data_IF_149071154088
#
_entry.id   IF_149071154088
#
_cell.length_a   1.000
_cell.length_b   1.000
_cell.length_c   1.000
_cell.angle_alpha   90.00
_cell.angle_beta   90.00
_cell.angle_gamma   90.00
#
_symmetry.space_group_name_H-M   'P 1'
#
loop_
_entity.id
_entity.type
_entity.pdbx_description
1 polymer ?
#
# COMPACT_ATOMS: atom_id res chain seq x y z
N UNK A 1 -1.39 -15.35 -23.47
CA UNK A 1 -2.70 -15.11 -22.93
C UNK A 1 -3.67 -13.98 -23.73
N UNK A 2 -4.86 -13.88 -23.68
CA UNK A 2 -5.85 -13.16 -24.45
C UNK A 2 -5.65 -11.97 -23.48
N UNK A 3 -5.46 -10.52 -24.27
CA UNK A 3 -5.48 -9.28 -23.76
C UNK A 3 -7.22 -9.60 -22.71
N UNK A 4 -6.47 -8.56 -21.75
CA UNK A 4 -7.27 -8.01 -20.57
C UNK A 4 -8.29 -7.15 -21.32
N UNK A 5 -9.20 -7.38 -21.63
CA UNK A 5 -10.49 -6.41 -22.52
C UNK A 5 -10.93 -5.44 -21.09
N UNK A 6 -12.14 -4.24 -22.05
CA UNK A 6 -12.39 -3.54 -20.71
C UNK A 6 -13.51 -4.05 -20.23
N UNK A 7 -14.31 -4.42 -20.18
CA UNK A 7 -15.00 -5.34 -19.32
C UNK A 7 -14.54 -5.84 -18.00
N UNK A 8 -12.90 -6.83 -18.34
CA UNK A 8 -12.32 -7.25 -17.35
C UNK A 8 -12.03 -6.08 -16.53
N UNK A 9 -11.11 -4.47 -17.57
CA UNK A 9 -10.55 -3.56 -16.38
C UNK A 9 -11.61 -2.78 -15.71
N UNK A 10 -12.98 -2.29 -16.29
CA UNK A 10 -14.05 -2.47 -15.12
C UNK A 10 -14.78 -2.81 -14.20
N UNK A 11 -14.10 -4.41 -14.44
CA UNK A 11 -15.00 -5.65 -13.32
C UNK A 11 -13.50 -5.19 -11.74
N UNK A 12 -12.16 -5.59 -12.39
CA UNK A 12 -10.87 -4.74 -11.74
C UNK A 12 -11.45 -3.31 -10.78
N UNK A 13 -12.00 -2.17 -11.65
CA UNK A 13 -12.09 -1.25 -11.11
C UNK A 13 -13.39 -1.24 -10.18
N UNK A 14 -14.42 -1.88 -10.36
CA UNK A 14 -15.50 -2.53 -9.49
C UNK A 14 -14.63 -2.80 -7.83
N UNK A 15 -14.33 -4.10 -8.01
CA UNK A 15 -13.40 -4.73 -7.38
C UNK A 15 -12.33 -4.10 -6.47
N UNK A 16 -11.90 -2.71 -7.08
CA UNK A 16 -11.11 -1.78 -6.14
C UNK A 16 -11.91 -0.61 -5.38
N UNK A 17 -12.78 -0.20 -6.08
CA UNK A 17 -13.77 0.03 -5.27
C UNK A 17 -14.72 -0.39 -4.00
N UNK A 18 -14.61 -1.89 -4.03
CA UNK A 18 -15.15 -2.45 -2.86
C UNK A 18 -15.19 -4.21 -3.30
N UNK A 19 -13.93 -4.68 -2.74
CA UNK A 19 -13.99 -6.03 -3.48
C UNK A 19 -15.08 -6.94 -2.59
N UNK A 20 -15.74 -6.97 -1.99
CA UNK A 20 -16.72 -7.53 -1.01
C UNK A 20 -18.12 -7.63 -2.15
N UNK A 21 -18.50 -6.69 -2.98
CA UNK A 21 -19.52 -6.90 -3.48
C UNK A 21 -19.71 -8.08 -4.35
N UNK A 22 -20.85 -8.40 -4.45
CA UNK A 22 -21.63 -9.66 -5.17
C UNK A 22 -21.28 -9.20 -6.56
N UNK A 23 -21.40 -10.57 -7.03
CA UNK A 23 -21.20 -10.78 -8.67
C UNK A 23 -22.46 -9.69 -9.75
N UNK A 24 -23.29 -9.83 -9.09
CA UNK A 24 -24.63 -9.41 -9.35
C UNK A 24 -24.44 -7.54 -8.78
N UNK A 25 -23.91 -7.28 -8.05
CA UNK A 25 -24.33 -5.50 -7.75
C UNK A 25 -22.77 -5.25 -9.26
N UNK A 26 -21.19 -6.08 -8.84
CA UNK A 26 -20.61 -5.70 -10.15
C UNK A 26 -21.09 -5.67 -11.70
N UNK A 27 -22.41 -7.19 -11.72
CA UNK A 27 -22.81 -7.38 -13.59
C UNK A 27 -23.74 -6.13 -13.57
N UNK A 28 -24.74 -5.54 -12.90
CA UNK A 28 -25.63 -4.39 -12.87
C UNK A 28 -24.80 -3.15 -13.52
N UNK A 29 -23.45 -3.13 -12.62
CA UNK A 29 -22.75 -1.93 -12.63
C UNK A 29 -22.05 -1.99 -14.09
N UNK A 30 -21.30 -2.84 -14.53
CA UNK A 30 -20.24 -3.20 -15.69
C UNK A 30 -21.72 -3.64 -17.76
N UNK A 31 -22.70 -3.75 -16.84
CA UNK A 31 -23.88 -3.98 -18.23
C UNK A 31 -23.05 -6.02 -18.35
N UNK A 32 -23.02 -6.52 -17.33
CA UNK A 32 -22.75 -7.89 -17.53
C UNK A 32 -24.28 -9.15 -16.87
N UNK A 33 -24.10 -10.15 -16.76
CA UNK A 33 -24.74 -11.35 -16.28
C UNK A 33 -23.89 -11.61 -15.25
N UNK A 34 -24.10 -11.80 -14.18
CA UNK A 34 -23.89 -12.34 -12.73
C UNK A 34 -22.88 -13.40 -13.03
N UNK A 35 -23.08 -14.24 -13.50
CA UNK A 35 -22.29 -15.88 -13.73
C UNK A 35 -21.34 -15.55 -14.96
N UNK A 36 -21.21 -14.37 -16.24
CA UNK A 36 -20.11 -14.26 -16.50
C UNK A 36 -19.30 -12.89 -15.62
N UNK A 37 -19.06 -12.34 -14.91
CA UNK A 37 -18.47 -11.66 -14.02
C UNK A 37 -18.03 -12.84 -12.80
N UNK A 38 -18.59 -13.58 -12.63
CA UNK A 38 -18.25 -14.73 -11.76
C UNK A 38 -17.08 -15.46 -12.30
N UNK A 39 -17.10 -15.98 -13.57
CA UNK A 39 -16.17 -16.49 -14.41
C UNK A 39 -15.17 -15.76 -15.22
N UNK A 40 -15.39 -14.51 -14.76
CA UNK A 40 -14.22 -13.11 -15.11
C UNK A 40 -13.07 -13.22 -14.03
N UNK A 41 -13.52 -12.96 -12.78
CA UNK A 41 -13.34 -12.83 -11.67
C UNK A 41 -12.30 -14.14 -11.66
N UNK A 42 -12.80 -15.28 -11.65
CA UNK A 42 -12.03 -16.43 -11.73
C UNK A 42 -11.13 -16.96 -12.77
N UNK A 43 -11.15 -16.11 -14.20
CA UNK A 43 -10.16 -16.42 -15.05
C UNK A 43 -9.06 -15.44 -14.74
N UNK A 44 -9.37 -13.80 -13.64
CA UNK A 44 -8.40 -12.84 -13.55
C UNK A 44 -7.26 -13.60 -12.59
N UNK A 45 -7.93 -14.18 -11.42
CA UNK A 45 -7.35 -14.85 -10.45
C UNK A 45 -6.57 -16.07 -10.93
N UNK A 46 -7.08 -17.31 -11.76
CA UNK A 46 -6.43 -18.33 -12.38
C UNK A 46 -4.88 -17.48 -13.64
N UNK A 47 -5.39 -16.48 -14.16
CA UNK A 47 -3.95 -16.11 -14.61
C UNK A 47 -3.51 -15.13 -13.90
N UNK A 48 -3.24 -15.36 -12.85
CA UNK A 48 -2.43 -13.74 -11.57
C UNK A 48 -2.35 -12.71 -12.17
N UNK A 49 -3.12 -12.54 -12.92
CA UNK A 49 -3.56 -10.82 -12.80
C UNK A 49 -4.46 -9.98 -11.83
N UNK A 50 -5.30 -11.12 -10.89
CA UNK A 50 -5.46 -10.48 -9.18
C UNK A 50 -4.74 -11.62 -8.24
N UNK A 51 -3.75 -10.94 -7.37
CA UNK A 51 -2.95 -11.60 -6.92
C UNK A 51 -3.53 -12.22 -5.17
N UNK A 52 -4.57 -11.22 -5.06
CA UNK A 52 -5.43 -11.23 -4.10
C UNK A 52 -6.30 -9.95 -3.55
N UNK A 53 -7.49 -10.45 -2.30
CA UNK A 53 -8.16 -9.30 -2.63
C UNK A 53 -7.76 -8.84 -0.74
N UNK A 54 -7.64 -7.69 -0.27
CA UNK A 54 -7.15 -6.83 0.67
C UNK A 54 -7.83 -6.14 1.52
N UNK A 55 -8.21 -5.55 2.34
CA UNK A 55 -8.27 -4.59 3.43
C UNK A 55 -7.64 -3.74 3.83
N UNK A 56 -8.10 -2.47 3.27
CA UNK A 56 -6.77 -0.92 4.18
C UNK A 56 -7.11 -0.83 5.11
N UNK A 57 -6.48 -1.23 6.42
CA UNK A 57 -6.03 -0.79 7.83
C UNK A 57 -5.62 0.21 8.33
N UNK A 58 -5.97 1.10 9.11
CA UNK A 58 -6.00 1.72 9.50
C UNK A 58 -4.87 1.89 10.65
N UNK A 59 -3.42 1.53 10.57
CA UNK A 59 -2.76 1.09 11.56
C UNK A 59 -2.82 2.27 12.83
N UNK A 60 -2.41 3.49 12.17
CA UNK A 60 -2.62 4.44 13.24
C UNK A 60 -4.15 4.62 14.16
N UNK A 61 -5.12 4.08 13.88
CA UNK A 61 -5.73 4.47 14.77
C UNK A 61 -5.74 2.57 15.24
N UNK A 62 -4.66 2.03 15.24
CA UNK A 62 -4.39 0.80 16.26
C UNK A 62 -3.31 1.34 17.16
N UNK A 63 -3.35 2.63 17.03
CA UNK A 63 -2.08 3.23 17.65
C UNK A 63 -0.75 2.84 17.44
N UNK A 64 -0.41 2.58 16.63
CA UNK A 64 0.97 2.29 15.62
C UNK A 64 1.35 3.24 15.19
N UNK A 65 2.94 3.70 15.22
CA UNK A 65 3.50 4.89 14.38
C UNK A 65 4.14 4.10 13.43
N UNK A 66 4.59 4.33 12.37
CA UNK A 66 5.17 3.85 11.24
C UNK A 66 6.51 4.42 11.04
N UNK A 67 7.26 3.94 10.65
CA UNK A 67 8.62 4.16 10.10
C UNK A 67 9.10 3.62 9.56
N UNK A 68 9.81 4.33 8.60
CA UNK A 68 10.48 3.82 7.23
C UNK A 68 12.32 3.93 7.61
N UNK A 69 13.35 2.86 6.84
CA UNK A 69 14.65 2.96 7.37
C UNK A 69 14.94 2.88 5.95
N UNK A 70 15.40 3.36 5.27
CA UNK A 70 16.07 3.13 3.82
C UNK A 70 17.73 3.04 4.10
N UNK A 71 18.11 1.76 3.68
CA UNK A 71 19.73 1.40 4.06
C UNK A 71 20.43 1.46 2.31
N UNK A 72 21.55 2.31 2.88
CA UNK A 72 22.44 1.45 1.30
C UNK A 72 23.54 0.60 2.28
N UNK A 73 24.20 -0.45 1.07
CA UNK A 73 24.76 -1.49 1.54
C UNK A 73 26.47 -1.20 1.58
N UNK A 74 27.20 -1.32 2.19
CA UNK A 74 28.90 -1.94 2.35
C UNK A 74 28.89 -2.52 3.07
N UNK A 75 30.15 -3.30 2.10
CA UNK A 75 31.08 -4.80 2.18
C UNK A 75 29.84 -5.67 2.73
N UNK A 76 28.82 -5.99 2.07
CA UNK A 76 28.07 -6.98 2.45
C UNK A 76 28.39 -8.10 0.67
N UNK A 77 28.27 -9.34 1.24
CA UNK A 77 28.06 -10.33 0.34
C UNK A 77 26.90 -10.96 0.75
N UNK A 78 26.36 -11.66 -0.85
CA UNK A 78 25.56 -12.36 -0.35
C UNK A 78 24.47 -12.93 0.43
N UNK A 79 25.62 -13.54 1.39
CA UNK A 79 25.30 -14.37 2.70
C UNK A 79 24.87 -13.56 3.46
N UNK A 80 25.76 -12.20 3.90
CA UNK A 80 24.79 -11.51 4.33
C UNK A 80 24.07 -10.52 4.11
N UNK A 81 23.44 -10.13 3.24
CA UNK A 81 23.06 -9.46 2.48
C UNK A 81 21.55 -10.57 2.52
N UNK A 82 21.26 -11.80 2.50
CA UNK A 82 20.26 -12.53 3.08
C UNK A 82 20.00 -12.49 4.40
N UNK A 83 21.23 -12.64 5.66
CA UNK A 83 20.97 -12.57 6.64
C UNK A 83 20.17 -11.51 7.26
N UNK A 84 20.56 -10.49 7.25
CA UNK A 84 20.22 -8.86 7.45
C UNK A 84 18.80 -8.80 6.31
N UNK A 85 18.80 -9.00 5.56
CA UNK A 85 17.16 -9.34 5.16
C UNK A 85 16.09 -9.86 6.19
N UNK A 86 16.81 -10.77 6.32
CA UNK A 86 15.70 -12.12 7.00
C UNK A 86 15.72 -11.54 8.69
N UNK A 87 16.60 -10.73 9.49
CA UNK A 87 16.40 -10.41 10.15
C UNK A 87 15.24 -9.19 10.57
N UNK A 88 14.87 -8.36 9.42
CA UNK A 88 14.00 -7.70 9.32
C UNK A 88 12.87 -7.97 8.54
N UNK A 89 12.79 -9.20 8.10
CA UNK A 89 10.99 -9.79 7.70
C UNK A 89 11.05 -10.68 8.75
N UNK A 90 11.81 -11.29 9.81
CA UNK A 90 11.29 -11.94 11.24
C UNK A 90 11.28 -10.88 12.38
N UNK A 91 11.27 -9.92 12.14
CA UNK A 91 11.11 -8.57 13.13
C UNK A 91 9.23 -8.72 12.75
N UNK A 92 9.05 -8.94 13.85
CA UNK A 92 7.43 -9.10 14.03
C UNK A 92 6.80 -8.13 13.50
N UNK A 93 7.12 -6.76 14.14
CA UNK A 93 6.66 -5.14 13.64
C UNK A 93 6.86 -5.11 12.23
N UNK A 94 7.33 -5.51 11.16
CA UNK A 94 7.93 -5.34 10.03
C UNK A 94 6.66 -5.40 9.37
N UNK A 95 6.13 -4.69 8.60
CA UNK A 95 5.32 -4.15 7.33
C UNK A 95 5.72 -4.08 6.31
N UNK A 96 7.14 -3.88 5.62
CA UNK A 96 7.68 -4.10 4.18
C UNK A 96 8.75 -4.07 4.42
N UNK A 97 9.09 -5.07 3.59
CA UNK A 97 10.83 -5.48 3.45
C UNK A 97 11.19 -5.84 2.08
N UNK A 98 11.98 -4.97 1.43
CA UNK A 98 12.08 -4.77 -0.08
C UNK A 98 13.07 -4.01 -0.45
N UNK A 99 14.41 -5.35 -1.37
CA UNK A 99 15.10 -4.57 -2.22
C UNK A 99 14.78 -3.67 -2.95
N UNK A 100 15.53 -2.72 -3.44
CA UNK A 100 14.71 -1.73 -4.28
C UNK A 100 15.95 -1.02 -5.52
N UNK A 101 15.94 -0.77 -6.11
CA UNK A 101 16.80 -0.18 -7.36
C UNK A 101 17.30 1.44 -8.01
N UNK A 102 17.95 1.82 -6.99
CA UNK A 102 18.22 3.59 -8.11
C UNK A 102 19.34 4.16 -6.48
N UNK A 103 19.40 4.98 -5.65
CA UNK A 103 19.89 5.45 -4.94
C UNK A 103 19.89 4.50 -3.51
N UNK A 104 19.08 3.67 -3.34
CA UNK A 104 18.85 2.97 -1.91
C UNK A 104 18.72 1.54 -2.71
N UNK A 105 19.26 0.43 -1.73
CA UNK A 105 19.52 -0.68 -1.66
C UNK A 105 18.52 -1.83 -1.17
N UNK A 106 17.77 -1.40 0.38
CA UNK A 106 16.68 -1.91 1.13
C UNK A 106 15.92 -0.84 1.62
N UNK A 107 14.96 -0.96 1.46
CA UNK A 107 13.89 -0.38 2.22
C UNK A 107 12.87 -1.25 2.90
N UNK A 108 13.19 -0.59 4.60
CA UNK A 108 12.03 -1.33 5.90
C UNK A 108 11.04 -0.37 6.14
N UNK A 109 9.96 -0.70 6.17
CA UNK A 109 8.63 -0.28 7.17
C UNK A 109 8.04 -0.96 8.31
N UNK A 110 8.73 -0.26 9.05
CA UNK A 110 8.34 -1.10 11.09
C UNK A 110 6.93 0.14 11.19
N UNK A 111 6.20 -0.80 12.37
CA UNK A 111 5.31 -0.18 13.10
C UNK A 111 5.87 -0.23 14.23
N UNK A 112 5.42 0.96 15.39
CA UNK A 112 6.33 1.27 16.87
C UNK A 112 5.58 1.47 17.23
N UNK A 113 5.14 1.40 18.78
CA UNK A 113 4.36 1.98 19.39
C UNK A 113 4.71 3.16 19.75
N UNK A 114 5.80 3.58 20.24
CA UNK A 114 6.11 4.72 20.10
C UNK A 114 7.81 4.49 20.63
N UNK A 115 8.56 6.09 20.04
CA UNK A 115 9.93 6.64 19.39
C UNK A 115 10.99 5.74 20.40
N UNK A 116 10.68 5.24 21.58
CA UNK A 116 11.91 4.48 22.61
C UNK A 116 11.78 3.01 21.75
N UNK A 117 10.74 2.47 22.05
CA UNK A 117 10.45 1.13 21.03
C UNK A 117 11.38 1.41 19.55
N UNK A 118 11.07 1.97 19.08
CA UNK A 118 11.98 2.57 17.72
C UNK A 118 13.53 2.34 18.03
N UNK A 119 13.56 3.57 19.00
CA UNK A 119 15.08 3.35 19.26
C UNK A 119 16.07 2.14 19.85
N UNK A 120 15.14 1.22 20.57
CA UNK A 120 15.74 -0.43 21.09
C UNK A 120 15.63 -1.33 19.56
N UNK A 121 15.20 -1.14 19.11
CA UNK A 121 15.12 -1.76 17.85
C UNK A 121 16.10 -1.33 16.93
N UNK A 122 16.19 -0.16 16.55
CA UNK A 122 17.22 0.38 15.60
C UNK A 122 19.24 -0.06 16.02
N UNK A 123 18.84 0.56 17.75
CA UNK A 123 20.24 0.63 18.32
C UNK A 123 21.02 -1.05 18.08
N UNK A 124 19.78 -2.31 18.76
CA UNK A 124 20.42 -3.72 18.36
C UNK A 124 20.55 -3.57 16.96
N UNK A 125 19.84 -3.49 15.70
CA UNK A 125 20.02 -3.19 14.08
C UNK A 125 21.51 -2.60 14.18
N UNK A 126 21.83 -1.87 14.49
CA UNK A 126 23.01 -0.98 13.90
C UNK A 126 24.07 -1.84 14.97
N UNK A 127 24.23 -2.10 15.92
CA UNK A 127 25.19 -2.90 16.96
C UNK A 127 25.69 -4.29 15.98
N UNK A 128 24.89 -5.15 15.15
CA UNK A 128 24.82 -5.96 14.46
C UNK A 128 25.15 -5.81 13.15
N UNK A 129 24.26 -4.38 12.53
CA UNK A 129 24.62 -4.21 10.97
C UNK A 129 25.10 -3.20 10.17
N UNK A 130 25.27 -1.99 11.75
CA UNK A 130 25.62 -0.96 11.16
C UNK A 130 27.04 -1.23 9.98
N UNK A 131 27.97 -1.65 10.64
CA UNK A 131 29.03 -1.43 9.88
C UNK A 131 28.63 -2.28 8.18
N UNK A 132 27.77 -2.53 7.86
CA UNK A 132 27.43 -2.66 6.53
C UNK A 132 26.27 -1.93 6.04
N UNK A 133 25.89 -0.79 6.74
CA UNK A 133 25.35 0.33 5.84
C UNK A 133 26.00 1.39 6.04
N UNK A 134 26.62 1.62 4.65
CA UNK A 134 26.81 2.93 3.97
C UNK A 134 26.82 4.01 4.55
N UNK A 135 24.76 4.01 4.73
CA UNK A 135 23.98 5.26 4.42
C UNK A 135 22.48 4.65 4.99
N UNK A 136 22.21 5.05 5.93
CA UNK A 136 21.29 4.87 6.25
C UNK A 136 19.96 6.33 6.27
N UNK A 137 18.78 6.51 6.32
CA UNK A 137 17.78 7.53 6.56
C UNK A 137 16.41 6.43 7.46
N UNK A 138 15.70 7.94 8.24
CA UNK A 138 14.64 7.03 8.67
C UNK A 138 13.55 8.41 8.70
N UNK A 139 12.58 7.75 7.86
CA UNK A 139 11.60 8.28 7.64
C UNK A 139 9.96 8.34 8.99
N UNK A 140 9.63 9.25 9.50
CA UNK A 140 7.99 9.10 10.10
C UNK A 140 6.93 9.61 9.14
N UNK A 141 6.22 8.69 9.10
CA UNK A 141 5.00 8.41 8.37
C UNK A 141 3.81 9.51 8.91
N UNK A 142 3.63 10.52 8.52
CA UNK A 142 2.36 11.52 9.32
C UNK A 142 0.65 11.39 8.54
N UNK A 143 0.81 11.13 7.70
CA UNK A 143 -0.78 10.73 6.43
C UNK A 143 -0.10 9.87 5.22
N UNK A 144 -0.96 8.85 5.21
CA UNK A 144 -1.33 8.16 3.71
C UNK A 144 -2.14 8.38 3.12
N UNK A 145 -2.34 8.32 1.82
CA UNK A 145 -3.43 8.92 0.76
C UNK A 145 -3.66 7.89 0.04
N UNK A 146 -4.59 7.02 0.11
CA UNK A 146 -4.23 5.75 -1.32
C UNK A 146 -5.56 6.79 -2.08
N UNK A 147 -5.13 5.87 -3.36
CA UNK A 147 -6.20 6.19 -4.46
C UNK A 147 -6.71 4.98 -5.13
N UNK A 148 -7.80 5.26 -5.33
CA UNK A 148 -8.43 4.51 -6.28
C UNK A 148 -8.00 4.26 -7.78
N UNK A 149 -7.90 3.05 -8.05
CA UNK A 149 -7.25 2.09 -9.30
C UNK A 149 -7.84 2.79 -10.59
N UNK A 150 -7.68 4.22 -11.08
CA UNK A 150 -8.70 5.35 -11.77
C UNK A 150 -7.80 4.70 -13.40
N UNK A 151 -6.68 4.78 -13.10
CA UNK A 151 -5.65 3.55 -14.69
C UNK A 151 -6.32 2.47 -15.30
N UNK A 152 -6.88 1.85 -14.57
CA UNK A 152 -8.32 0.87 -14.92
C UNK A 152 -9.14 1.42 -16.56
N UNK A 153 -9.41 2.24 -16.28
CA UNK A 153 -10.70 2.70 -17.13
C UNK A 153 -10.28 4.03 -17.94
N UNK A 154 -9.16 3.47 -18.72
CA UNK A 154 -8.54 4.09 -19.78
C UNK A 154 -9.60 4.95 -20.97
N UNK A 155 -9.49 6.10 -20.61
CA UNK A 155 -10.14 6.65 -22.11
C UNK A 155 -11.66 7.77 -21.32
N UNK A 156 -12.30 8.03 -20.01
CA UNK A 156 -12.85 8.50 -19.53
C UNK A 156 -12.75 9.06 -18.39
N UNK A 157 -13.69 10.56 -18.94
CA UNK A 157 -12.95 11.84 -18.27
C UNK A 157 -13.92 11.37 -16.93
N UNK A 158 -12.75 11.21 -15.59
CA UNK A 158 -13.29 11.16 -14.42
C UNK A 158 -13.03 12.42 -13.92
N UNK A 159 -14.61 13.04 -14.45
CA UNK A 159 -15.23 14.10 -13.85
C UNK A 159 -15.27 13.99 -12.14
N UNK A 160 -15.31 12.31 -11.69
CA UNK A 160 -15.78 11.65 -10.65
C UNK A 160 -14.44 12.62 -9.73
N UNK A 161 -14.71 13.12 -8.70
CA UNK A 161 -14.51 13.40 -7.22
C UNK A 161 -13.70 12.72 -6.69
N UNK A 162 -12.13 13.06 -7.02
CA UNK A 162 -10.71 11.50 -6.97
C UNK A 162 -10.26 11.59 -5.27
N UNK A 163 -11.81 11.35 -4.18
CA UNK A 163 -11.50 11.70 -3.27
C UNK A 163 -10.27 10.11 -2.53
N UNK A 164 -9.41 10.75 -2.27
CA UNK A 164 -8.70 9.83 -1.30
C UNK A 164 -8.52 9.61 -0.06
N UNK A 165 -9.25 8.00 0.30
CA UNK A 165 -8.78 7.24 1.69
C UNK A 165 -7.25 8.21 2.55
N UNK A 166 -7.89 8.86 3.20
CA UNK A 166 -6.66 10.03 4.39
C UNK A 166 -6.79 8.77 5.65
N UNK A 167 -5.38 8.45 5.96
CA UNK A 167 -5.06 7.93 7.40
C UNK A 167 -4.12 9.17 7.60
N UNK A 168 -4.16 9.18 9.19
CA UNK A 168 -3.05 10.25 9.70
C UNK A 168 -2.69 9.53 11.15
N UNK A 169 -1.34 10.08 11.58
CA UNK A 169 -0.78 10.06 12.79
C UNK A 169 -1.59 10.89 13.42
N UNK A 170 -1.23 10.78 14.88
CA UNK A 170 -1.71 11.56 15.73
C UNK A 170 -3.03 11.30 16.51
N UNK A 171 -3.70 10.25 15.99
CA UNK A 171 -5.20 10.28 16.43
C UNK A 171 -5.32 9.64 17.51
N UNK A 172 -6.59 9.43 18.66
CA UNK A 172 -6.67 8.32 19.12
C UNK A 172 -6.73 7.15 18.75
N UNK A 173 -6.22 6.31 19.69
CA UNK A 173 -6.05 4.60 18.97
C UNK A 173 -7.87 4.00 19.11
N UNK A 174 -8.37 2.67 18.93
CA UNK A 174 -9.33 1.83 18.84
C UNK A 174 -9.13 0.91 19.63
N UNK A 175 -9.39 0.80 20.90
CA UNK A 175 -9.24 -0.32 21.42
C UNK A 175 -9.61 -1.85 20.70
N UNK A 176 -8.95 -2.83 20.47
CA UNK A 176 -9.59 -3.61 19.94
C UNK A 176 -8.84 -4.98 20.60
N UNK A 177 -10.21 -6.09 21.16
CA UNK A 177 -9.38 -7.36 21.47
C UNK A 177 -8.97 -8.22 20.39
N UNK A 178 -8.70 -9.19 21.18
CA UNK A 178 -7.78 -9.94 20.32
C UNK A 178 -8.79 -10.82 19.27
N UNK A 179 -9.94 -11.11 19.19
CA UNK A 179 -10.93 -11.40 18.45
C UNK A 179 -10.73 -10.69 16.88
N UNK A 180 -11.14 -9.36 17.39
CA UNK A 180 -10.98 -8.19 16.07
C UNK A 180 -9.62 -8.37 15.88
N UNK A 181 -8.68 -8.67 16.23
CA UNK A 181 -6.78 -8.90 15.39
C UNK A 181 -7.12 -10.08 15.02
N UNK A 182 -7.65 -10.78 15.25
CA UNK A 182 -7.62 -12.29 13.96
C UNK A 182 -8.19 -11.98 13.21
N UNK A 183 -9.55 -11.11 13.16
CA UNK A 183 -10.66 -10.96 12.39
C UNK A 183 -9.84 -10.08 11.13
N UNK A 184 -8.97 -9.22 11.43
CA UNK A 184 -8.64 -7.78 11.16
C UNK A 184 -7.15 -9.05 10.31
N UNK A 185 -6.73 -10.21 10.89
CA UNK A 185 -5.87 -10.12 10.11
C UNK A 185 -6.22 -11.13 8.87
N UNK A 186 -7.05 -12.37 9.12
CA UNK A 186 -8.22 -12.72 8.14
C UNK A 186 -8.42 -12.04 6.97
N UNK A 187 -8.70 -10.90 7.44
CA UNK A 187 -9.45 -10.15 5.87
C UNK A 187 -8.16 -9.34 5.38
N UNK A 188 -7.18 -9.03 6.02
CA UNK A 188 -5.99 -8.49 5.33
C UNK A 188 -5.23 -9.39 4.16
N UNK A 189 -5.25 -10.19 4.44
CA UNK A 189 -5.06 -11.62 3.37
C UNK A 189 -6.15 -11.67 2.18
N UNK A 190 -7.05 -11.94 2.95
CA UNK A 190 -8.50 -12.46 1.58
C UNK A 190 -10.26 -11.45 2.38
N UNK A 191 -9.90 -10.54 1.74
CA UNK A 191 -10.98 -9.28 2.42
C UNK A 191 -12.33 -10.09 1.77
N UNK A 192 -12.15 -11.17 1.04
CA UNK A 192 -13.61 -11.66 0.16
C UNK A 192 -13.61 -12.54 0.49
N UNK A 193 -13.43 -13.18 2.05
CA UNK A 193 -13.74 -14.63 3.30
C UNK A 193 -15.46 -14.48 3.21
N UNK A 194 -15.84 -15.50 3.03
CA UNK A 194 -17.65 -15.67 3.40
C UNK A 194 -17.16 -15.36 5.37
N UNK A 195 -18.31 -14.83 5.22
CA UNK A 195 -18.24 -14.66 7.00
C UNK A 195 -18.54 -16.10 8.11
N UNK A 196 -19.46 -16.99 7.29
CA UNK A 196 -19.26 -17.96 7.84
C UNK A 196 -17.90 -18.74 8.29
N UNK A 197 -16.80 -18.94 6.91
CA UNK A 197 -15.41 -19.59 7.09
C UNK A 197 -14.83 -18.67 8.27
N UNK A 198 -15.01 -16.81 8.01
CA UNK A 198 -14.43 -16.50 9.22
C UNK A 198 -15.03 -17.47 10.59
N UNK A 199 -16.18 -17.35 10.38
CA UNK A 199 -16.97 -17.59 12.22
C UNK A 199 -16.38 -18.75 12.21
N UNK A 200 -16.50 -20.03 11.99
CA UNK A 200 -15.58 -21.19 11.73
C UNK A 200 -14.07 -20.81 12.36
N UNK A 201 -13.35 -20.19 11.42
CA UNK A 201 -12.13 -19.69 12.46
C UNK A 201 -11.94 -19.08 13.60
N UNK A 202 -12.66 -17.85 13.50
CA UNK A 202 -13.03 -17.41 14.89
C UNK A 202 -13.61 -17.89 16.12
N UNK A 203 -13.76 -19.12 16.13
CA UNK A 203 -15.01 -20.26 16.68
C UNK A 203 -16.54 -19.28 17.34
N UNK A 204 -16.98 -18.55 16.54
CA UNK A 204 -17.99 -17.44 16.70
C UNK A 204 -19.06 -17.64 15.82
N UNK A 205 -19.86 -17.12 15.93
CA UNK A 205 -21.16 -16.96 15.50
C UNK A 205 -20.85 -15.76 13.66
N UNK A 206 -21.54 -15.81 12.95
CA UNK A 206 -21.42 -15.09 11.82
C UNK A 206 -22.46 -14.03 12.15
N UNK A 207 -23.17 -13.75 12.66
CA UNK A 207 -23.41 -12.62 13.61
C UNK A 207 -22.19 -11.94 14.12
N UNK A 208 -21.73 -12.13 15.13
CA UNK A 208 -20.85 -11.73 16.01
C UNK A 208 -19.70 -11.21 14.88
N UNK A 209 -19.42 -11.90 13.95
CA UNK A 209 -18.30 -11.76 13.17
C UNK A 209 -18.56 -10.66 12.22
N UNK A 210 -20.08 -10.10 11.73
CA UNK A 210 -20.32 -9.42 11.35
C UNK A 210 -20.93 -8.17 12.00
N UNK A 211 -20.96 -8.36 13.32
CA UNK A 211 -21.24 -7.14 14.12
C UNK A 211 -19.58 -6.37 14.27
N UNK A 212 -19.00 -7.39 14.55
CA UNK A 212 -17.11 -6.93 15.02
C UNK A 212 -16.77 -6.02 13.52
N UNK A 213 -16.84 -6.80 12.34
CA UNK A 213 -16.46 -6.16 11.41
C UNK A 213 -17.29 -5.04 10.92
N UNK A 214 -18.39 -4.34 11.34
CA UNK A 214 -18.84 -3.32 11.24
C UNK A 214 -18.85 -2.07 12.53
N UNK A 215 -18.34 -2.84 13.44
CA UNK A 215 -17.74 -1.83 14.59
C UNK A 215 -16.18 -1.63 14.42
N UNK A 216 -15.83 -2.32 13.53
CA UNK A 216 -14.23 -2.38 12.89
C UNK A 216 -13.98 -1.19 11.60
N UNK A 217 -15.19 -0.62 11.22
CA UNK A 217 -15.67 0.19 9.90
C UNK A 217 -16.05 1.36 10.37
N UNK A 218 -17.00 0.87 11.32
CA UNK A 218 -17.66 2.61 11.86
C UNK A 218 -16.40 3.18 12.34
N UNK A 219 -15.54 2.70 13.46
CA UNK A 219 -14.26 2.79 14.15
C UNK A 219 -13.12 3.34 13.33
N UNK A 220 -13.11 3.41 11.77
CA UNK A 220 -12.56 3.92 10.65
C UNK A 220 -11.24 2.66 10.70
N UNK A 221 -10.97 1.57 11.50
CA UNK A 221 -10.14 0.93 11.48
C UNK A 221 -9.62 0.14 10.08
N UNK A 222 -11.06 -0.17 9.48
CA UNK A 222 -10.80 -0.81 8.19
C UNK A 222 -11.69 0.33 7.30
N UNK A 223 -10.92 0.64 6.23
CA UNK A 223 -11.24 1.44 5.74
C UNK A 223 -11.43 1.31 4.45
N UNK A 224 -11.05 0.24 4.01
CA UNK A 224 -11.86 -0.19 2.20
C UNK A 224 -11.38 -1.89 2.36
N UNK A 225 -11.84 -2.51 0.99
CA UNK A 225 -11.71 -3.66 0.68
C UNK A 225 -11.43 -3.26 -0.26
N UNK A 226 -10.06 -4.26 -1.02
CA UNK A 226 -9.82 -3.65 -2.57
C UNK A 226 -9.12 -4.55 -2.95
N UNK A 227 -8.90 -4.54 -4.36
CA UNK A 227 -8.23 -5.66 -5.20
C UNK A 227 -6.65 -5.48 -5.65
N UNK A 228 -5.71 -6.73 -5.00
CA UNK A 228 -4.52 -6.70 -5.02
C UNK A 228 -3.92 -7.20 -6.77
N UNK A 229 -3.51 -6.15 -7.35
CA UNK A 229 -3.16 -6.71 -9.16
C UNK A 229 -1.99 -6.99 -9.58
N UNK A 230 -1.63 -7.61 -10.21
CA UNK A 230 -0.14 -8.02 -10.93
C UNK A 230 -0.19 -7.06 -12.45
N UNK A 231 0.45 -5.41 -11.99
CA UNK A 231 0.72 -4.76 -13.34
C UNK A 231 1.20 -4.60 -14.00
N UNK A 232 2.13 -6.17 -13.91
CA UNK A 232 3.13 -6.60 -15.07
C UNK A 232 2.25 -6.97 -16.25
N UNK A 233 1.09 -7.75 -15.24
CA UNK A 233 -0.26 -8.73 -16.67
C UNK A 233 -0.89 -7.74 -16.98
N UNK A 234 -0.71 -6.34 -16.87
CA UNK A 234 -1.82 -5.05 -17.10
C UNK A 234 -0.61 -4.62 -18.13
N UNK A 235 0.44 -3.91 -18.52
CA UNK A 235 1.71 -4.06 -19.01
C UNK A 235 1.71 -2.41 -18.22
N UNK A 236 1.40 -2.45 -17.20
CA UNK A 236 1.78 -1.21 -16.20
C UNK A 236 2.94 -1.87 -15.36
N UNK A 237 3.71 -0.83 -14.48
CA UNK A 237 4.93 -0.65 -13.66
C UNK A 237 4.23 0.34 -12.61
N UNK A 238 5.33 0.03 -11.70
CA UNK A 238 5.06 1.07 -10.52
C UNK A 238 6.31 1.49 -9.91
N UNK A 239 6.46 2.83 -10.05
CA UNK A 239 7.76 4.15 -9.52
C UNK A 239 7.55 4.68 -8.17
N UNK A 240 8.14 4.24 -7.47
CA UNK A 240 8.11 5.36 -5.98
C UNK A 240 8.93 7.21 -6.26
N UNK A 241 8.60 7.37 -6.41
CA UNK A 241 9.15 8.72 -6.33
C UNK A 241 9.17 9.84 -5.45
N UNK A 242 10.48 10.61 -4.86
CA UNK A 242 10.97 11.24 -3.46
C UNK A 242 10.85 12.77 -4.10
N UNK A 243 10.43 13.89 -4.00
CA UNK A 243 10.13 14.95 -3.92
C UNK A 243 10.38 15.58 -3.08
N UNK A 244 11.26 16.60 -3.43
CA UNK A 244 11.92 17.71 -2.34
C UNK A 244 11.69 19.14 -3.10
N UNK A 245 11.29 20.01 -1.75
CA UNK A 245 10.48 21.17 -2.27
C UNK A 245 11.65 22.59 -1.66
N UNK A 246 11.47 23.63 -2.32
CA UNK A 246 12.13 24.84 -2.20
C UNK A 246 11.36 25.24 -1.34
N UNK A 247 10.17 24.59 -0.76
CA UNK A 247 8.80 25.49 0.42
C UNK A 247 8.08 24.20 0.81
N UNK A 248 8.21 24.23 2.16
CA UNK A 248 6.78 22.90 2.67
C UNK A 248 5.66 23.52 1.98
N UNK A 249 5.59 24.50 2.33
CA UNK A 249 4.05 25.33 1.75
C UNK A 249 3.08 24.66 0.38
N UNK A 250 4.28 24.11 -0.35
CA UNK A 250 3.87 24.08 -1.87
C UNK A 250 3.25 22.10 -1.68
N UNK A 251 3.52 21.63 -0.32
CA UNK A 251 3.22 20.20 -0.26
C UNK A 251 1.55 19.65 -0.36
N UNK A 252 0.90 20.79 -0.48
CA UNK A 252 -1.11 21.03 -0.73
C UNK A 252 -1.46 21.04 -1.60
N UNK A 253 -0.64 22.23 -2.49
CA UNK A 253 -0.65 22.49 -3.90
C UNK A 253 -0.21 21.15 -4.31
N UNK A 254 0.56 20.61 -5.09
CA UNK A 254 1.05 19.68 -5.02
C UNK A 254 0.23 18.40 -5.15
N UNK A 255 -0.22 18.09 -3.78
CA UNK A 255 -1.08 17.22 -3.44
C UNK A 255 -2.30 16.94 -4.49
N UNK A 256 -3.05 18.51 -4.18
CA UNK A 256 -4.24 18.00 -4.74
C UNK A 256 -4.21 18.50 -6.35
N UNK A 257 -3.13 18.69 -6.42
CA UNK A 257 -2.70 18.30 -8.30
C UNK A 257 -2.79 17.19 -8.85
N UNK A 258 -1.89 16.47 -7.76
CA UNK A 258 -1.65 14.85 -8.77
C UNK A 258 -3.09 14.12 -7.82
N UNK A 259 -3.84 14.18 -6.97
CA UNK A 259 -4.69 13.80 -6.36
C UNK A 259 -5.60 13.24 -7.73
N UNK A 260 -5.78 14.28 -8.42
CA UNK A 260 -6.74 14.25 -9.69
C UNK A 260 -6.07 13.64 -10.92
N UNK A 261 -5.04 13.18 -10.69
CA UNK A 261 -4.06 12.03 -11.79
C UNK A 261 -4.42 10.91 -11.47
N UNK A 262 -4.83 10.28 -12.85
CA UNK A 262 -5.27 8.72 -12.82
C UNK A 262 -4.54 7.45 -12.62
N UNK A 263 -3.07 8.05 -12.76
CA UNK A 263 -1.55 7.53 -13.13
C UNK A 263 -1.43 7.54 -10.90
N UNK A 264 -1.62 8.35 -10.26
CA UNK A 264 -1.76 7.92 -8.37
C UNK A 264 -1.93 6.84 -8.01
N UNK A 265 -1.06 6.32 -7.24
CA UNK A 265 -1.56 4.75 -6.64
C UNK A 265 -1.93 4.97 -5.04
N UNK A 266 -0.85 5.89 -4.20
CA UNK A 266 -0.66 6.39 -2.87
C UNK A 266 0.39 7.30 -3.36
N UNK A 267 -0.07 8.18 -2.19
CA UNK A 267 1.02 9.21 -1.45
C UNK A 267 1.02 9.15 0.21
N UNK A 268 2.66 9.12 0.57
CA UNK A 268 2.96 9.26 1.61
C UNK A 268 3.70 10.82 2.10
N UNK A 269 3.25 10.84 3.12
CA UNK A 269 3.87 12.13 4.08
C UNK A 269 4.87 11.89 5.24
N UNK A 270 6.03 12.66 5.14
CA UNK A 270 6.75 12.09 5.98
C UNK A 270 7.76 13.22 6.89
N UNK A 271 8.04 12.96 8.02
CA UNK A 271 9.35 13.68 8.42
C UNK A 271 10.52 13.03 7.95
N UNK A 272 11.35 13.15 7.53
CA UNK A 272 12.60 12.38 7.31
C UNK A 272 13.02 13.01 6.07
N UNK A 273 13.44 11.83 4.78
CA UNK A 273 13.76 11.61 3.82
C UNK A 273 13.39 12.58 2.49
N UNK A 274 12.15 12.26 2.31
CA UNK A 274 11.45 13.35 1.13
C UNK A 274 10.26 14.02 1.98
N UNK A 275 10.01 14.82 0.91
CA UNK A 275 8.83 16.25 1.38
C UNK A 275 8.00 15.28 0.85
N UNK A 276 7.38 15.23 -0.20
CA UNK A 276 6.47 14.23 -0.67
C UNK A 276 7.23 12.79 -1.14
N UNK A 277 6.03 11.77 -1.25
CA UNK A 277 6.68 10.29 -1.14
C UNK A 277 5.53 9.62 -2.74
N UNK A 278 4.75 10.32 -4.09
CA UNK A 278 4.01 9.75 -4.00
C UNK A 278 4.77 8.27 -4.73
N UNK A 279 3.37 7.70 -5.26
CA UNK A 279 4.17 6.05 -5.87
C UNK A 279 2.90 6.23 -7.14
N UNK A 280 3.60 6.28 -8.63
CA UNK A 280 2.65 5.97 -9.92
C UNK A 280 2.94 5.00 -10.62
N UNK A 281 1.70 4.66 -11.11
CA UNK A 281 1.39 3.66 -11.91
C UNK A 281 1.20 3.85 -13.54
N UNK A 282 2.44 3.99 -14.25
CA UNK A 282 2.32 3.85 -15.94
C UNK A 282 3.21 2.79 -16.36
N UNK A 283 2.54 3.21 -17.78
CA UNK A 283 3.17 1.79 -18.45
C UNK A 283 4.91 1.60 -18.73
N UNK A 284 5.68 2.71 -18.67
CA UNK A 284 7.00 3.03 -18.76
C UNK A 284 7.66 3.97 -18.09
N UNK A 285 9.27 3.83 -18.01
CA UNK A 285 9.69 4.77 -17.62
C UNK A 285 9.77 6.49 -18.42
N UNK A 286 9.30 6.10 -19.50
CA UNK A 286 9.30 7.23 -20.28
C UNK A 286 7.99 8.15 -19.86
N UNK A 287 6.93 7.60 -19.76
CA UNK A 287 5.64 8.14 -19.18
C UNK A 287 6.07 8.87 -17.78
N UNK A 288 6.75 7.71 -16.93
CA UNK A 288 7.30 8.50 -15.95
C UNK A 288 7.77 9.85 -15.98
N UNK A 289 9.01 9.79 -16.79
CA UNK A 289 9.94 10.98 -16.74
C UNK A 289 8.99 12.54 -17.58
N UNK A 290 8.24 11.95 -18.50
CA UNK A 290 6.68 13.06 -18.56
C UNK A 290 6.24 13.78 -17.77
N UNK A 291 5.51 12.87 -16.75
CA UNK A 291 5.21 13.35 -15.33
C UNK A 291 6.07 13.89 -14.63
N UNK A 292 6.92 13.44 -14.29
CA UNK A 292 8.04 14.37 -13.74
C UNK A 292 8.42 15.78 -14.30
N UNK A 293 8.44 15.87 -15.46
CA UNK A 293 8.64 17.15 -16.21
C UNK A 293 7.08 17.91 -16.22
N UNK A 294 6.43 17.23 -16.54
CA UNK A 294 4.37 18.08 -16.19
C UNK A 294 4.61 18.41 -14.68
N UNK A 295 5.36 18.00 -13.60
CA UNK A 295 5.22 18.62 -12.28
C UNK A 295 6.00 19.48 -11.71
N UNK A 296 7.13 19.47 -12.92
CA UNK A 296 8.15 20.87 -12.83
C UNK A 296 7.85 22.11 -13.63
N UNK A 297 7.26 21.85 -14.52
CA UNK A 297 6.64 23.22 -15.11
C UNK A 297 5.49 23.81 -14.53
N UNK A 298 4.14 22.75 -14.21
CA UNK A 298 3.07 23.54 -13.25
C UNK A 298 3.92 23.82 -12.06
N UNK A 299 4.73 23.44 -11.25
CA UNK A 299 5.69 23.96 -10.44
C UNK A 299 7.03 24.63 -10.43
N UNK A 300 6.78 25.31 -11.14
CA UNK A 300 7.91 26.05 -12.00
C UNK A 300 9.02 26.22 -10.91
N UNK A 301 10.19 26.32 -10.18
CA UNK A 301 11.12 27.05 -9.22
C UNK A 301 10.61 26.08 -7.86
N UNK A 302 9.39 25.72 -8.07
CA UNK A 302 9.27 24.90 -6.28
C UNK A 302 10.02 23.91 -6.31
N UNK A 303 10.78 22.69 -7.13
CA UNK A 303 11.05 21.26 -6.90
C UNK A 303 12.69 21.58 -7.05
N UNK A 304 13.30 21.36 -5.82
CA UNK A 304 14.93 20.89 -5.88
C UNK A 304 15.62 19.65 -6.68
N UNK A 305 15.00 18.49 -6.36
CA UNK A 305 15.11 17.67 -6.64
C UNK A 305 13.75 16.64 -6.61
N UNK A 306 14.13 15.52 -7.61
CA UNK A 306 12.83 14.01 -7.64
C UNK A 306 14.09 12.99 -7.91
N UNK A 307 13.62 12.36 -6.76
CA UNK A 307 14.37 10.71 -7.11
C UNK A 307 13.23 9.52 -7.36
N UNK A 308 13.79 8.66 -8.10
CA UNK A 308 12.71 7.44 -8.00
C UNK A 308 12.92 6.29 -7.71
N UNK A 309 12.71 5.28 -7.21
CA UNK A 309 13.12 3.97 -7.17
C UNK A 309 12.16 2.89 -7.76
N UNK A 310 12.25 1.50 -8.17
CA UNK A 310 11.23 0.51 -8.56
C UNK A 310 12.00 -0.48 -7.36
N UNK A 311 10.66 -1.47 -6.93
CA UNK A 311 10.89 -2.39 -6.33
C UNK A 311 11.15 -3.69 -6.94
N UNK A 312 12.46 -3.89 -6.44
CA UNK A 312 13.34 -4.93 -7.31
C UNK A 312 12.98 -6.69 -7.00
N UNK A 313 12.69 -6.69 -5.04
CA UNK A 313 12.10 -8.19 -4.75
C UNK A 313 11.26 -7.71 -3.28
N UNK A 314 10.19 -8.15 -3.34
CA UNK A 314 9.13 -8.09 -2.20
C UNK A 314 10.06 -9.02 -1.43
N UNK A 315 9.89 -8.96 -0.35
CA UNK A 315 10.64 -10.35 0.80
C UNK A 315 9.10 -10.87 2.02
N UNK A 316 8.78 -9.04 2.58
CA UNK A 316 7.28 -9.66 3.01
C UNK A 316 6.59 -7.87 2.60
N UNK A 317 5.13 -8.09 2.97
CA UNK A 317 4.47 -7.50 2.68
C UNK A 317 3.52 -7.83 3.80
N UNK A 318 3.00 -7.16 4.93
CA UNK A 318 2.23 -7.72 5.77
C UNK A 318 1.00 -6.06 6.38
N UNK A 319 -0.39 -6.60 6.55
CA UNK A 319 -1.11 -4.81 6.76
C UNK A 319 -1.01 -4.80 8.54
N UNK A 320 -0.52 -5.77 9.43
CA UNK A 320 -0.57 -5.71 10.91
C UNK A 320 0.32 -6.19 11.17
N UNK A 321 1.22 -6.00 12.39
CA UNK A 321 1.76 -6.57 13.10
C UNK A 321 1.86 -8.17 13.21
N UNK A 322 2.76 -9.09 13.95
CA UNK A 322 2.41 -10.25 14.41
C UNK A 322 2.56 -10.61 16.09
N UNK A 323 1.20 -10.40 15.98
CA UNK A 323 1.38 -9.86 17.59
C UNK A 323 0.43 -11.55 18.65
N UNK A 324 0.00 -12.15 17.83
CA UNK A 324 -0.51 -13.19 18.31
C UNK A 324 0.32 -14.38 17.50
N UNK A 325 0.40 -15.31 17.90
CA UNK A 325 0.67 -16.56 17.18
C UNK A 325 -0.68 -17.55 16.40
#
# INVERSE_FOLDING_TARGET
>A
MKKIDLKDRKILYQLDHDCRQSNNQIGKTVGLGRDVVGYRIDKLLKNGVIKNFYSIIDTFRLGFNVFRIYINFQYVTPEIKEEIIKYFVDYKYSWVVVTVKSEIDLDVVVWVKNIYEFYKFWDETLDLYGKYFEKHAISIYIKSSVFMKSYLLTDQNMDDDRIPITMNCGIKPVEIDETDYYLLNEIAVNARIPLIDLADKLNCSSQKVNYRLKKLIDNKVIRAFRVNLDLSKLDLQKYKVDIYLKNHKLKKPIFSYLAKKDYIDFMNFAIGWADLEPEFVVKDFNELLKILEEINLEFSGAIKKQSFFIAEKLYKQRCLPELYK
#
